data_IF_314709089918
#
_entry.id   IF_314709089918
#
_cell.length_a   1.000
_cell.length_b   1.000
_cell.length_c   1.000
_cell.angle_alpha   90.00
_cell.angle_beta   90.00
_cell.angle_gamma   90.00
#
_symmetry.space_group_name_H-M   'P 1'
#
loop_
_entity.id
_entity.type
_entity.pdbx_description
1 polymer ?
#
# COMPACT_ATOMS: atom_id res chain seq x y z
N UNK A 1 -4.30 35.82 16.51
CA UNK A 1 -3.45 34.46 15.64
C UNK A 1 -3.92 33.59 16.44
N UNK A 2 -4.65 32.23 16.67
CA UNK A 2 -4.68 31.72 17.19
C UNK A 2 -3.56 30.50 16.63
N UNK A 3 -2.51 30.00 16.97
CA UNK A 3 -1.68 29.41 16.86
C UNK A 3 -2.46 27.95 16.96
N UNK A 4 -2.63 26.82 15.87
CA UNK A 4 -2.87 25.46 15.96
C UNK A 4 -2.10 24.86 16.17
N UNK A 5 -2.05 24.95 17.89
CA UNK A 5 -1.16 23.73 18.76
C UNK A 5 -2.07 22.62 18.66
N UNK A 6 -2.86 22.57 18.02
CA UNK A 6 -3.95 21.07 18.12
C UNK A 6 -3.52 19.86 17.25
N UNK A 7 -3.12 20.64 15.97
CA UNK A 7 -2.45 19.73 14.85
C UNK A 7 -1.47 18.94 14.61
N UNK A 8 -0.51 19.12 15.56
CA UNK A 8 1.09 18.62 15.53
C UNK A 8 1.46 17.57 16.35
N UNK A 9 0.18 16.99 17.28
CA UNK A 9 -0.12 15.54 17.79
C UNK A 9 -1.06 14.63 17.36
N UNK A 10 -1.40 15.00 16.05
CA UNK A 10 -2.40 13.81 15.33
C UNK A 10 -1.49 12.66 15.03
N UNK A 11 -1.64 12.05 15.62
CA UNK A 11 -1.52 10.18 15.70
C UNK A 11 -2.02 9.26 14.60
N UNK A 12 -3.99 9.79 14.82
CA UNK A 12 -4.70 8.82 14.12
C UNK A 12 -5.43 9.47 13.51
N UNK A 13 -5.59 9.19 12.23
CA UNK A 13 -7.14 9.18 11.68
C UNK A 13 -7.83 8.20 11.16
N UNK A 14 -8.80 8.40 11.01
CA UNK A 14 -10.08 7.61 10.89
C UNK A 14 -11.03 7.95 10.30
N UNK A 15 -11.59 7.82 8.81
CA UNK A 15 -12.31 8.69 8.54
C UNK A 15 -13.06 7.63 7.28
N UNK A 16 -14.33 6.93 7.51
CA UNK A 16 -15.04 5.66 6.73
C UNK A 16 -15.89 5.70 6.16
N UNK A 17 -16.75 7.09 5.83
CA UNK A 17 -17.75 7.39 5.35
C UNK A 17 -17.78 9.37 5.63
N UNK A 18 -16.83 9.62 4.59
CA UNK A 18 -17.04 10.90 3.93
C UNK A 18 -18.51 11.14 3.56
N UNK A 19 -19.13 12.42 3.47
CA UNK A 19 -20.14 13.17 2.75
C UNK A 19 -20.43 12.54 1.64
N UNK A 20 -21.01 12.14 0.87
CA UNK A 20 -21.54 11.68 -0.67
C UNK A 20 -21.51 13.03 -1.17
N UNK A 21 -20.15 12.88 -1.94
CA UNK A 21 -20.37 13.57 -3.24
C UNK A 21 -19.04 14.66 -2.64
N UNK A 22 -18.58 14.63 -1.55
CA UNK A 22 -18.07 15.51 -0.96
C UNK A 22 -16.26 14.93 -1.54
N UNK A 23 -15.29 16.24 -1.74
CA UNK A 23 -13.60 15.51 -2.16
C UNK A 23 -13.20 16.43 -1.20
N UNK A 24 -12.25 15.76 -0.67
CA UNK A 24 -11.18 15.98 0.25
C UNK A 24 -9.70 16.40 -0.73
N UNK A 25 -9.24 17.58 0.22
CA UNK A 25 -7.84 18.04 -0.21
C UNK A 25 -6.73 17.34 0.20
N UNK A 26 -6.26 16.49 -0.05
CA UNK A 26 -4.92 15.09 0.20
C UNK A 26 -4.17 16.08 0.32
N UNK A 27 -3.85 17.85 0.36
CA UNK A 27 -2.19 18.20 0.51
C UNK A 27 -2.40 18.95 2.06
N UNK A 28 -3.55 18.88 2.67
CA UNK A 28 -3.25 18.71 4.03
C UNK A 28 -2.75 17.79 4.94
N UNK A 29 -3.01 16.55 4.72
CA UNK A 29 -2.06 15.06 5.09
C UNK A 29 -0.37 15.16 4.93
N UNK A 30 -0.06 16.13 3.90
CA UNK A 30 1.50 16.28 3.88
C UNK A 30 1.98 17.15 4.93
N UNK A 31 1.16 17.81 5.77
CA UNK A 31 1.39 18.57 6.67
C UNK A 31 1.84 17.70 8.30
N UNK A 32 1.28 16.95 8.52
CA UNK A 32 0.82 15.91 9.68
C UNK A 32 2.30 14.69 9.18
N UNK A 33 3.43 15.13 10.78
CA UNK A 33 4.68 14.30 10.78
C UNK A 33 4.41 13.31 11.75
N UNK A 34 3.81 13.17 12.76
CA UNK A 34 3.54 12.23 13.33
C UNK A 34 2.91 11.41 13.16
N UNK A 35 1.66 11.10 12.42
CA UNK A 35 0.74 10.33 11.79
C UNK A 35 1.18 8.45 11.88
N UNK A 36 0.28 7.71 13.01
CA UNK A 36 0.92 6.14 13.59
C UNK A 36 0.01 5.62 12.20
N UNK A 37 -1.70 5.99 12.28
CA UNK A 37 -2.60 5.68 11.62
C UNK A 37 -3.75 6.51 10.99
N UNK A 38 -3.85 5.99 9.32
CA UNK A 38 -3.94 6.34 8.37
C UNK A 38 -5.35 5.53 8.08
N UNK A 39 -6.46 5.21 8.01
CA UNK A 39 -7.86 5.04 7.64
C UNK A 39 -8.87 5.94 6.93
N UNK A 40 -8.94 5.73 5.90
CA UNK A 40 -9.69 6.62 4.67
C UNK A 40 -10.26 5.37 3.89
N UNK A 41 -11.90 5.31 3.89
CA UNK A 41 -12.27 4.40 3.44
C UNK A 41 -13.93 5.46 3.09
N UNK A 42 -14.33 5.18 1.21
CA UNK A 42 -15.40 6.04 0.81
C UNK A 42 -15.05 7.41 0.81
N UNK A 43 -13.72 8.12 0.99
CA UNK A 43 -14.03 9.27 0.84
C UNK A 43 -13.12 9.50 -0.94
N UNK A 44 -13.49 10.46 -1.88
CA UNK A 44 -13.08 11.28 -2.98
C UNK A 44 -11.64 11.72 -2.37
N UNK A 45 -10.54 11.83 -2.93
CA UNK A 45 -9.48 12.74 -3.03
C UNK A 45 -9.30 13.48 -4.04
N UNK A 46 -8.88 14.85 -3.75
CA UNK A 46 -8.00 15.63 -4.88
C UNK A 46 -6.97 16.31 -4.52
N UNK A 47 -5.96 17.07 -5.46
CA UNK A 47 -4.91 17.72 -4.99
C UNK A 47 -3.95 16.91 -5.22
N UNK A 48 -2.74 17.20 -4.28
CA UNK A 48 -1.40 16.17 -3.86
C UNK A 48 -1.28 15.91 -3.20
N UNK A 49 -0.73 15.00 -2.56
CA UNK A 49 0.07 14.26 -1.73
C UNK A 49 2.02 14.28 -1.95
N UNK A 50 2.70 15.11 -1.23
CA UNK A 50 4.28 15.12 -1.77
C UNK A 50 4.73 14.79 -0.46
N UNK A 51 4.04 14.58 1.12
CA UNK A 51 4.63 13.61 2.03
C UNK A 51 3.95 12.80 3.18
N UNK A 52 3.96 11.79 3.49
CA UNK A 52 3.19 11.21 4.52
C UNK A 52 4.09 10.46 5.49
N UNK A 53 3.73 10.96 6.78
CA UNK A 53 4.13 10.69 8.37
C UNK A 53 5.20 9.46 8.17
N UNK A 54 6.60 9.46 8.32
CA UNK A 54 7.28 8.07 8.24
C UNK A 54 7.13 7.27 9.22
N UNK A 55 6.45 7.73 10.45
CA UNK A 55 5.95 7.18 11.59
C UNK A 55 4.46 5.68 11.54
N UNK A 56 4.04 6.23 10.14
CA UNK A 56 3.12 5.77 9.98
C UNK A 56 3.21 3.74 10.09
N UNK A 57 2.66 3.07 11.02
CA UNK A 57 2.37 2.01 10.97
C UNK A 57 1.08 1.15 10.43
N UNK A 58 0.17 1.79 10.15
CA UNK A 58 -0.90 1.23 9.70
C UNK A 58 -1.56 2.62 8.88
N UNK A 59 -1.80 1.83 7.37
CA UNK A 59 -2.39 2.59 6.70
C UNK A 59 -3.51 1.92 5.65
N UNK A 60 -4.42 2.32 5.47
CA UNK A 60 -5.48 2.06 4.60
C UNK A 60 -6.27 2.86 3.97
N UNK A 61 -5.91 3.01 2.68
CA UNK A 61 -6.00 4.06 1.28
C UNK A 61 -6.84 3.69 0.77
N UNK A 62 -8.45 3.52 0.82
CA UNK A 62 -9.35 2.79 -0.34
C UNK A 62 -9.37 3.66 -1.78
N UNK A 63 -9.57 3.27 -2.83
CA UNK A 63 -9.10 4.37 -3.93
C UNK A 63 -8.22 5.17 -3.93
N UNK A 64 -7.27 4.85 -3.36
CA UNK A 64 -5.88 5.80 -3.17
C UNK A 64 -5.92 6.51 -4.78
N UNK A 65 -5.88 7.84 -5.01
CA UNK A 65 -6.49 7.98 -6.75
C UNK A 65 -4.95 8.68 -7.20
N UNK A 66 -3.58 8.28 -6.75
CA UNK A 66 -2.31 8.52 -7.07
C UNK A 66 -1.85 7.53 -7.42
N UNK A 67 -1.09 7.52 -8.47
CA UNK A 67 0.02 6.68 -8.82
C UNK A 67 1.37 5.82 -8.16
N UNK A 68 1.72 6.53 -7.30
CA UNK A 68 2.58 5.94 -6.12
C UNK A 68 2.50 6.41 -4.78
N UNK A 69 3.27 6.47 -4.10
CA UNK A 69 3.00 7.12 -2.68
C UNK A 69 3.99 8.28 -2.88
N UNK A 70 4.37 9.08 -1.77
CA UNK A 70 4.93 10.01 -2.24
C UNK A 70 6.74 9.36 -1.93
N UNK A 71 7.70 10.07 -2.81
CA UNK A 71 9.09 9.59 -2.65
C UNK A 71 9.66 9.97 -1.65
N UNK A 72 9.09 10.47 -0.55
CA UNK A 72 10.16 11.34 0.72
C UNK A 72 9.45 10.11 1.47
N UNK A 73 8.58 9.24 1.41
CA UNK A 73 7.80 8.38 2.26
C UNK A 73 8.96 7.02 2.99
N UNK A 74 9.26 7.03 4.14
CA UNK A 74 10.18 6.28 4.59
C UNK A 74 9.35 5.36 5.31
N UNK A 75 8.96 4.05 5.26
CA UNK A 75 8.14 2.82 5.76
C UNK A 75 8.87 1.77 6.51
N UNK A 76 9.57 2.66 7.96
CA UNK A 76 10.38 1.78 8.54
C UNK A 76 9.22 0.72 9.72
N UNK A 77 8.39 2.00 9.95
CA UNK A 77 7.78 1.39 10.76
C UNK A 77 6.23 0.60 10.52
N UNK A 78 6.25 0.63 8.62
CA UNK A 78 4.65 -0.12 8.80
C UNK A 78 4.63 -1.26 8.84
N UNK A 79 3.29 -1.73 9.28
CA UNK A 79 3.36 -2.57 9.63
C UNK A 79 2.08 -3.49 8.63
N UNK A 80 1.29 -2.52 8.61
CA UNK A 80 -0.34 -2.87 7.05
C UNK A 80 -0.56 -2.00 6.28
N UNK A 81 -0.29 -2.01 4.98
CA UNK A 81 -0.18 -1.40 3.95
C UNK A 81 -1.62 -1.55 2.75
N UNK A 82 -2.62 -1.10 3.24
CA UNK A 82 -4.21 -1.15 2.14
C UNK A 82 -4.35 -0.41 1.21
N UNK A 83 -4.12 -0.56 0.10
CA UNK A 83 -4.34 0.53 -1.11
C UNK A 83 -5.59 -0.39 -2.13
N UNK A 84 -6.24 -0.54 -1.54
CA UNK A 84 -7.60 -1.51 -2.56
C UNK A 84 -8.08 -0.59 -3.17
N UNK A 85 -8.32 -1.06 -4.30
CA UNK A 85 -9.06 -0.34 -5.42
C UNK A 85 -8.32 0.54 -6.22
N UNK A 86 -6.72 1.21 -5.71
CA UNK A 86 -6.14 2.46 -6.27
C UNK A 86 -5.89 2.54 -6.79
N UNK A 87 -5.67 3.62 -7.28
CA UNK A 87 -5.01 3.82 -8.91
C UNK A 87 -3.72 3.92 -9.27
N UNK A 88 -2.65 3.38 -8.36
CA UNK A 88 -1.57 3.12 -8.22
C UNK A 88 -0.71 2.16 -9.44
N UNK A 89 0.78 2.79 -9.49
CA UNK A 89 1.09 2.11 -10.79
C UNK A 89 2.54 1.12 -10.24
N UNK A 90 3.07 2.03 -9.61
CA UNK A 90 4.08 1.00 -8.62
C UNK A 90 3.78 2.41 -6.93
N UNK A 91 4.21 1.45 -5.90
CA UNK A 91 4.27 2.03 -4.36
C UNK A 91 5.42 3.06 -4.17
N UNK A 92 6.76 2.54 -4.80
CA UNK A 92 7.61 3.76 -4.66
C UNK A 92 8.71 3.59 -5.42
N UNK A 93 9.87 4.52 -5.57
CA UNK A 93 10.73 4.32 -6.55
C UNK A 93 12.26 3.30 -5.42
N UNK A 94 13.01 2.44 -6.32
CA UNK A 94 13.83 2.45 -5.19
C UNK A 94 13.67 1.17 -4.17
N UNK A 95 14.56 0.66 -3.42
CA UNK A 95 14.76 0.36 -2.47
C UNK A 95 13.90 0.65 -0.84
N UNK A 96 13.09 0.23 0.00
CA UNK A 96 12.57 0.76 1.02
C UNK A 96 13.08 -0.33 2.20
N UNK A 97 13.03 0.19 3.29
CA UNK A 97 13.39 -0.58 4.50
C UNK A 97 11.89 -0.90 4.89
N UNK A 98 11.49 -2.78 4.84
CA UNK A 98 9.85 -2.95 5.06
C UNK A 98 10.53 -4.26 6.32
N UNK A 99 11.18 -3.91 7.49
CA UNK A 99 11.14 -4.57 8.21
C UNK A 99 10.22 -5.20 9.27
N UNK A 100 9.39 -3.98 9.18
CA UNK A 100 8.50 -4.10 9.89
C UNK A 100 7.09 -4.56 8.91
N UNK A 101 6.64 -4.84 8.19
CA UNK A 101 5.93 -5.35 7.44
C UNK A 101 5.03 -6.69 7.16
N UNK A 102 4.02 -6.79 7.76
CA UNK A 102 3.20 -7.93 7.66
C UNK A 102 2.29 -7.99 6.57
N UNK A 103 1.25 -6.87 6.27
CA UNK A 103 0.58 -7.43 5.34
C UNK A 103 0.33 -5.90 4.26
N UNK A 104 0.47 -6.91 2.99
CA UNK A 104 0.36 -5.95 2.17
C UNK A 104 -1.06 -6.00 0.88
N UNK A 105 -2.06 -5.00 0.91
CA UNK A 105 -3.36 -5.61 -0.11
C UNK A 105 -3.21 -4.19 -1.05
N UNK A 106 -3.15 -4.88 -2.43
CA UNK A 106 -3.30 -4.05 -3.59
C UNK A 106 -4.51 -4.28 -4.18
N UNK A 107 -5.52 -5.00 -4.00
CA UNK A 107 -5.98 -6.00 -4.72
C UNK A 107 -7.06 -4.86 -5.05
N UNK A 108 -7.74 -5.06 -6.76
CA UNK A 108 -8.16 -4.82 -7.58
C UNK A 108 -7.31 -3.08 -7.90
N UNK A 109 -5.93 -2.98 -7.51
CA UNK A 109 -5.67 -1.92 -8.50
C UNK A 109 -5.21 -2.29 -9.51
N UNK A 110 -6.39 -1.85 -10.53
CA UNK A 110 -5.80 -2.31 -11.93
C UNK A 110 -4.76 -1.57 -12.77
N UNK A 111 -3.83 -0.72 -12.59
CA UNK A 111 -3.16 0.03 -13.07
C UNK A 111 -1.72 -0.45 -12.41
N UNK A 112 -2.11 -1.66 -11.46
CA UNK A 112 -0.43 -1.73 -10.68
C UNK A 112 0.43 -2.76 -11.59
N UNK A 113 1.42 -2.39 -11.86
CA UNK A 113 2.49 -3.03 -13.35
C UNK A 113 3.71 -3.80 -12.65
N UNK A 114 4.00 -3.01 -11.32
CA UNK A 114 5.37 -3.87 -10.42
C UNK A 114 5.38 -3.89 -8.95
N UNK A 115 5.72 -5.00 -8.44
CA UNK A 115 5.67 -4.72 -6.97
C UNK A 115 7.00 -3.99 -6.70
N UNK A 116 6.87 -3.84 -5.66
CA UNK A 116 8.17 -3.51 -4.81
C UNK A 116 9.23 -4.24 -4.50
N UNK A 117 10.47 -4.10 -4.53
CA UNK A 117 11.23 -4.73 -3.77
C UNK A 117 11.29 -5.39 -1.93
N UNK A 118 10.65 -6.54 -2.13
CA UNK A 118 10.51 -7.02 -0.52
C UNK A 118 11.37 -7.95 0.44
N UNK A 119 12.80 -8.05 -0.09
CA UNK A 119 13.88 -8.25 0.50
C UNK A 119 13.64 -8.01 2.06
N UNK A 120 13.88 -6.88 1.89
CA UNK A 120 14.01 -6.40 3.42
C UNK A 120 12.34 -6.53 4.37
N UNK A 121 11.66 -7.37 4.18
CA UNK A 121 10.44 -7.43 4.27
C UNK A 121 10.31 -9.21 5.14
N UNK A 122 11.21 -9.13 6.14
CA UNK A 122 11.63 -10.17 6.78
C UNK A 122 10.45 -10.98 7.54
N UNK A 123 9.27 -9.87 7.64
CA UNK A 123 8.26 -10.08 8.40
C UNK A 123 6.85 -10.09 8.04
N UNK A 124 6.84 -10.22 6.31
CA UNK A 124 5.72 -10.42 6.08
C UNK A 124 5.73 -11.73 5.87
N UNK A 125 3.88 -11.68 6.37
CA UNK A 125 2.85 -12.62 6.79
C UNK A 125 2.04 -12.89 5.00
N UNK A 126 1.22 -11.64 4.43
CA UNK A 126 0.84 -12.43 3.40
C UNK A 126 0.98 -10.76 2.47
N UNK A 127 0.29 -11.39 0.95
CA UNK A 127 0.35 -10.35 -0.30
C UNK A 127 -0.96 -10.81 -0.98
N UNK A 128 -1.93 -9.52 -1.09
CA UNK A 128 -3.28 -9.86 -1.56
C UNK A 128 -3.13 -8.75 -2.84
N UNK A 129 -3.26 -9.57 -4.20
CA UNK A 129 -3.34 -8.74 -5.38
C UNK A 129 -4.23 -9.27 -5.67
N UNK A 130 -5.82 -9.65 -5.45
CA UNK A 130 -6.94 -9.97 -6.36
C UNK A 130 -6.99 -8.98 -7.52
N UNK A 131 -7.54 -9.21 -8.74
CA UNK A 131 -8.00 -7.83 -9.44
C UNK A 131 -6.54 -7.04 -10.38
N UNK A 132 -5.61 -7.36 -9.82
CA UNK A 132 -4.66 -6.71 -10.54
C UNK A 132 -4.00 -6.96 -11.80
N UNK A 133 -4.92 -6.35 -13.18
CA UNK A 133 -4.71 -7.11 -14.18
C UNK A 133 -3.78 -6.72 -14.98
N UNK A 134 -2.53 -5.67 -14.57
CA UNK A 134 -1.88 -5.18 -15.37
C UNK A 134 -0.54 -5.46 -14.87
N UNK A 135 -0.44 -6.23 -13.71
CA UNK A 135 0.57 -6.42 -12.85
C UNK A 135 1.63 -7.70 -13.79
N UNK A 136 2.40 -7.40 -14.26
CA UNK A 136 3.40 -7.77 -14.91
C UNK A 136 4.69 -8.08 -14.59
N UNK A 137 5.69 -7.66 -13.52
CA UNK A 137 6.73 -7.77 -13.13
C UNK A 137 6.65 -7.77 -11.57
N UNK A 138 6.98 -8.97 -11.11
CA UNK A 138 7.02 -9.39 -9.83
C UNK A 138 8.69 -9.56 -9.56
N UNK A 139 8.96 -8.66 -8.20
CA UNK A 139 10.48 -9.08 -8.19
C UNK A 139 10.92 -9.91 -7.31
N UNK A 140 12.22 -10.35 -7.56
CA UNK A 140 12.76 -12.12 -7.41
C UNK A 140 12.61 -12.42 -5.87
N UNK A 141 12.93 -11.33 -5.27
CA UNK A 141 12.68 -11.28 -3.82
C UNK A 141 11.15 -11.94 -2.95
N UNK A 142 10.46 -11.76 -4.01
CA UNK A 142 8.81 -12.89 -3.45
C UNK A 142 9.27 -13.82 -3.29
N UNK A 143 10.17 -14.59 -4.43
CA UNK A 143 10.40 -15.61 -4.03
C UNK A 143 11.62 -16.63 -3.12
N UNK A 144 12.41 -15.54 -2.44
CA UNK A 144 12.80 -15.54 -1.80
C UNK A 144 11.55 -15.47 -0.34
N UNK A 145 11.02 -15.01 0.18
CA UNK A 145 10.23 -14.81 1.50
C UNK A 145 9.87 -16.18 1.85
N UNK A 146 9.72 -16.27 3.26
CA UNK A 146 9.47 -17.43 3.84
C UNK A 146 7.74 -17.38 4.48
N UNK A 147 6.75 -16.95 3.34
CA UNK A 147 5.62 -16.62 3.18
C UNK A 147 5.28 -17.97 3.31
N UNK A 148 3.78 -18.72 4.04
CA UNK A 148 2.73 -19.87 3.84
C UNK A 148 2.04 -19.63 2.54
N UNK A 149 2.01 -20.89 1.70
CA UNK A 149 1.87 -20.61 0.89
C UNK A 149 0.19 -19.99 0.50
N UNK A 150 -0.42 -20.51 1.58
CA UNK A 150 -1.91 -20.26 1.90
C UNK A 150 -1.73 -18.52 1.83
N UNK A 151 -0.95 -17.71 2.14
CA UNK A 151 -0.91 -15.93 2.35
C UNK A 151 -0.70 -15.18 1.12
N UNK A 152 -0.24 -15.95 -0.25
CA UNK A 152 -0.28 -15.26 -1.66
C UNK A 152 -1.42 -15.78 -2.55
N UNK A 153 -2.51 -15.05 -2.18
CA UNK A 153 -3.40 -14.90 -3.34
C UNK A 153 -3.48 -14.10 -4.42
N UNK A 154 -3.25 -14.69 -5.41
CA UNK A 154 -2.98 -14.35 -7.05
C UNK A 154 -4.39 -15.20 -7.58
N UNK A 155 -4.68 -14.17 -8.15
CA UNK A 155 -6.09 -15.30 -8.88
C UNK A 155 -5.82 -15.00 -10.75
N UNK A 156 -6.48 -16.20 -11.33
CA UNK A 156 -6.14 -16.31 -12.78
C UNK A 156 -5.78 -15.14 -14.25
N UNK A 157 -4.64 -15.87 -14.99
CA UNK A 157 -4.77 -16.11 -15.87
C UNK A 157 -3.71 -15.21 -16.79
N UNK A 158 -2.44 -15.11 -15.86
CA UNK A 158 -0.90 -14.78 -15.98
C UNK A 158 0.15 -15.33 -15.53
N UNK A 159 0.66 -15.84 -16.69
CA UNK A 159 1.97 -16.52 -16.03
C UNK A 159 3.06 -15.55 -16.02
N UNK A 160 3.21 -15.35 -14.31
CA UNK A 160 4.19 -14.43 -14.33
C UNK A 160 5.73 -14.75 -13.60
N UNK A 161 6.62 -14.63 -14.11
CA UNK A 161 7.93 -14.59 -14.09
C UNK A 161 8.40 -14.39 -13.16
N UNK A 162 8.78 -15.06 -11.85
CA UNK A 162 10.06 -14.44 -10.48
C UNK A 162 10.84 -15.62 -10.55
N UNK A 163 12.14 -15.17 -11.61
CA UNK A 163 13.53 -15.60 -11.52
C UNK A 163 13.01 -17.25 -12.40
N UNK A 164 13.87 -18.44 -11.73
CA UNK A 164 14.26 -19.32 -12.55
C UNK A 164 12.73 -20.48 -11.45
N UNK A 165 12.51 -19.98 -11.05
CA UNK A 165 11.22 -21.03 -9.80
C UNK A 165 9.79 -20.50 -10.58
N UNK A 166 8.79 -21.41 -11.14
CA UNK A 166 7.30 -21.35 -10.96
C UNK A 166 6.97 -21.31 -10.10
N UNK A 167 6.52 -20.28 -9.53
CA UNK A 167 5.84 -20.14 -8.08
C UNK A 167 4.36 -20.99 -8.48
N UNK A 168 3.85 -22.04 -8.32
CA UNK A 168 2.02 -22.90 -9.16
C UNK A 168 1.53 -21.84 -8.32
N UNK A 169 0.74 -21.52 -8.79
CA UNK A 169 -0.64 -20.56 -8.26
C UNK A 169 -1.08 -21.68 -7.35
N UNK A 170 -1.74 -21.43 -6.44
CA UNK A 170 -2.81 -22.41 -5.65
C UNK A 170 -4.19 -22.29 -6.88
N UNK A 171 -4.80 -23.21 -7.42
CA UNK A 171 -6.27 -22.93 -7.47
C UNK A 171 -7.14 -23.69 -6.32
N UNK A 172 -7.55 -22.49 -6.46
CA UNK A 172 -8.36 -22.64 -5.26
C UNK A 172 -9.77 -23.25 -5.73
N UNK A 173 -9.97 -24.92 -5.40
CA UNK A 173 -10.44 -25.88 -5.84
C UNK A 173 -12.15 -25.43 -5.25
N UNK A 174 -12.83 -25.62 -6.40
CA UNK A 174 -14.78 -24.94 -6.03
C UNK A 174 -15.04 -26.45 -5.69
#
# INVERSE_FOLDING_TARGET
MLENKVVDNLEVIHIENGAYGTTVRADGLSKIRHLKLLTLLNVNFSGSISHLSSEIGYLTWKKYPFQCLPPSFQPNKLVELYLIESNIQRLWEGIKPLHSLKRLNLSHSKNLVELPNVREALNLESIELEGCIQLRKINQSIGLLNVQPSSLTMMHGQNLIAGKRKFSVMEEKR
#
